data_IF_311242590601
#
_entry.id   IF_311242590601
#
_cell.length_a   1.000
_cell.length_b   1.000
_cell.length_c   1.000
_cell.angle_alpha   90.00
_cell.angle_beta   90.00
_cell.angle_gamma   90.00
#
_symmetry.space_group_name_H-M   'P 1'
#
loop_
_entity.id
_entity.type
_entity.pdbx_description
1 polymer ?
#
# COMPACT_ATOMS: atom_id res chain seq x y z
N UNK A 1 -17.78 -1.21 14.72
CA UNK A 1 -16.85 -0.79 16.47
C UNK A 1 -15.53 -0.75 15.63
N UNK A 2 -14.56 -1.85 15.31
CA UNK A 2 -12.74 -1.82 14.32
C UNK A 2 -12.79 -0.61 13.84
N UNK A 3 -13.98 -0.07 13.03
CA UNK A 3 -13.88 0.94 11.88
C UNK A 3 -13.82 2.47 12.16
N UNK A 4 -14.65 2.56 13.33
CA UNK A 4 -14.60 3.95 13.82
C UNK A 4 -13.49 3.88 14.84
N UNK A 5 -12.96 2.91 15.54
CA UNK A 5 -11.31 3.25 16.21
C UNK A 5 -10.14 3.46 15.47
N UNK A 6 -10.23 3.03 14.03
CA UNK A 6 -8.93 3.29 12.84
C UNK A 6 -9.46 4.83 12.19
N UNK A 7 -11.01 5.62 12.54
CA UNK A 7 -10.53 6.55 11.47
C UNK A 7 -10.29 7.89 12.68
N UNK A 8 -9.98 7.42 14.18
CA UNK A 8 -10.17 8.69 14.97
C UNK A 8 -8.22 8.43 15.31
N UNK A 9 -7.41 7.25 14.88
CA UNK A 9 -6.10 6.75 14.88
C UNK A 9 -6.10 7.84 13.88
N UNK A 10 -6.42 7.98 12.51
CA UNK A 10 -6.20 8.74 11.09
C UNK A 10 -5.77 10.42 11.64
N UNK A 11 -6.61 10.73 12.70
CA UNK A 11 -7.02 12.21 13.32
C UNK A 11 -5.77 12.53 13.96
N UNK A 12 -5.23 11.52 15.08
CA UNK A 12 -3.90 11.70 15.59
C UNK A 12 -2.59 11.23 15.57
N UNK A 13 -2.11 10.50 14.51
CA UNK A 13 -1.04 10.26 14.57
C UNK A 13 -0.49 10.90 12.99
N UNK A 14 0.93 11.90 13.76
CA UNK A 14 1.56 12.46 12.88
C UNK A 14 2.75 11.10 11.47
N UNK A 15 2.24 10.78 11.08
CA UNK A 15 2.94 9.48 10.60
C UNK A 15 2.22 9.70 8.98
N UNK A 16 1.21 10.72 9.15
CA UNK A 16 1.06 10.56 7.55
C UNK A 16 1.66 11.93 6.97
N UNK A 17 2.43 12.18 7.24
CA UNK A 17 3.51 13.61 6.45
C UNK A 17 4.83 12.06 6.37
N UNK A 18 5.49 11.59 7.04
CA UNK A 18 6.60 10.98 6.89
C UNK A 18 6.45 9.38 5.63
N UNK A 19 5.27 8.81 5.43
CA UNK A 19 4.78 8.28 4.17
C UNK A 19 4.20 8.78 3.04
N UNK A 20 4.01 10.39 3.44
CA UNK A 20 3.50 10.88 1.92
C UNK A 20 4.05 10.89 0.92
N UNK A 21 5.34 10.80 0.77
CA UNK A 21 6.20 10.40 -0.19
C UNK A 21 6.77 9.13 -0.80
N UNK A 22 7.09 9.20 -2.27
CA UNK A 22 7.31 7.55 -2.39
C UNK A 22 8.83 7.35 -2.12
N UNK A 23 9.53 6.38 -1.41
CA UNK A 23 10.51 5.75 -1.28
C UNK A 23 11.13 4.74 -2.86
N UNK A 24 11.60 5.16 -3.80
CA UNK A 24 11.98 4.21 -4.92
C UNK A 24 13.27 3.93 -4.45
N UNK A 25 13.62 2.75 -4.55
CA UNK A 25 15.06 1.91 -3.98
C UNK A 25 15.15 0.67 -5.38
N UNK A 26 17.33 1.04 -5.48
CA UNK A 26 17.50 -0.23 -6.81
C UNK A 26 17.65 -1.93 -5.86
N UNK A 27 17.79 -2.45 -6.24
CA UNK A 27 18.03 -3.69 -6.01
C UNK A 27 19.36 -3.92 -5.08
N UNK A 28 18.88 -4.52 -4.00
CA UNK A 28 20.07 -4.54 -3.50
C UNK A 28 20.66 -2.99 -2.08
N UNK A 29 19.72 -2.18 -2.30
CA UNK A 29 19.85 -1.15 -1.09
C UNK A 29 19.06 -1.44 -0.12
N UNK A 30 19.75 -1.04 0.69
CA UNK A 30 19.75 -1.45 2.29
C UNK A 30 18.15 -0.54 2.90
N UNK A 31 17.23 -1.22 3.41
CA UNK A 31 16.04 -0.16 3.86
C UNK A 31 16.16 0.35 5.29
N UNK A 32 16.06 1.88 4.93
CA UNK A 32 16.75 3.05 6.09
C UNK A 32 15.76 3.69 6.14
N UNK A 33 15.14 4.01 7.06
CA UNK A 33 14.02 4.76 7.84
C UNK A 33 14.41 6.23 8.21
N UNK A 34 14.04 7.75 7.03
CA UNK A 34 14.66 8.22 7.61
C UNK A 34 14.29 9.11 8.65
N UNK A 35 15.28 9.63 9.44
CA UNK A 35 15.38 10.28 10.50
C UNK A 35 16.05 9.11 11.93
N UNK A 36 16.64 7.94 11.54
CA UNK A 36 16.65 6.67 12.50
C UNK A 36 18.24 6.99 11.93
N UNK A 37 19.23 6.96 12.77
CA UNK A 37 20.70 7.66 12.65
C UNK A 37 20.98 5.84 12.63
N UNK A 38 21.57 5.49 10.85
CA UNK A 38 22.06 4.03 11.05
C UNK A 38 23.78 4.31 11.74
N UNK A 39 23.97 3.47 12.42
CA UNK A 39 25.17 3.45 13.36
C UNK A 39 26.22 2.82 11.53
N UNK A 40 26.55 3.29 10.80
CA UNK A 40 27.80 3.16 10.27
C UNK A 40 29.14 2.88 11.09
N UNK A 41 29.65 1.31 10.87
CA UNK A 41 30.45 1.36 11.62
C UNK A 41 31.42 0.72 10.74
N UNK A 42 32.23 1.47 10.81
CA UNK A 42 33.36 2.27 9.44
C UNK A 42 34.33 1.22 8.99
N UNK A 43 34.44 -0.25 9.84
CA UNK A 43 35.45 -0.90 9.45
C UNK A 43 34.92 -2.41 9.52
N UNK A 44 33.72 -2.29 9.18
CA UNK A 44 32.74 -3.85 9.35
C UNK A 44 33.03 -4.54 7.89
N UNK A 45 34.03 -4.84 7.33
CA UNK A 45 33.51 -5.99 6.06
C UNK A 45 32.45 -6.52 6.26
N UNK A 46 31.50 -6.04 5.30
CA UNK A 46 30.06 -7.13 4.77
C UNK A 46 29.85 -8.43 5.29
N UNK A 47 30.20 -9.22 6.06
CA UNK A 47 30.50 -10.23 6.17
C UNK A 47 28.94 -10.94 6.81
N UNK A 48 28.48 -10.73 7.17
CA UNK A 48 27.02 -11.23 7.11
C UNK A 48 25.49 -10.06 6.30
N UNK A 49 25.61 -10.19 5.19
CA UNK A 49 24.58 -9.02 5.05
C UNK A 49 22.81 -9.67 5.37
N UNK A 50 23.05 -11.47 5.37
CA UNK A 50 22.03 -11.49 5.67
C UNK A 50 21.22 -10.98 7.31
N UNK A 51 21.68 -9.74 7.64
CA UNK A 51 21.05 -9.10 9.04
C UNK A 51 20.39 -8.29 8.61
N UNK A 52 20.67 -7.78 7.63
CA UNK A 52 20.15 -6.49 7.26
C UNK A 52 18.66 -6.65 5.67
N UNK A 53 17.86 -5.93 6.01
CA UNK A 53 16.33 -5.87 4.63
C UNK A 53 17.12 -5.24 3.79
N UNK A 54 16.97 -5.72 2.83
CA UNK A 54 17.20 -5.12 1.49
C UNK A 54 16.10 -5.10 0.71
N UNK A 55 16.47 -3.97 -0.56
CA UNK A 55 15.36 -3.81 -1.77
C UNK A 55 15.51 -5.48 -2.43
N UNK A 56 14.32 -6.04 -2.18
CA UNK A 56 14.24 -7.27 -3.45
C UNK A 56 14.09 -6.71 -4.72
N UNK A 57 13.55 -5.90 -5.40
CA UNK A 57 13.42 -5.47 -6.62
C UNK A 57 13.75 -4.14 -7.11
N UNK A 58 14.01 -3.16 -8.34
CA UNK A 58 14.48 -1.74 -8.32
C UNK A 58 12.95 -1.57 -8.50
N UNK A 59 12.40 -0.43 -7.91
CA UNK A 59 11.73 0.30 -8.33
C UNK A 59 11.45 1.78 -8.31
N UNK A 60 10.35 1.63 -9.29
CA UNK A 60 9.98 3.11 -9.97
C UNK A 60 8.93 3.17 -10.65
N UNK A 61 8.12 4.53 -10.48
CA UNK A 61 7.18 5.07 -11.27
C UNK A 61 5.67 3.87 -11.49
N UNK A 62 6.29 3.77 -12.90
CA UNK A 62 5.42 3.00 -14.07
C UNK A 62 5.55 1.41 -13.94
N UNK A 63 7.04 0.91 -12.97
CA UNK A 63 6.53 -0.89 -12.67
C UNK A 63 5.30 -0.59 -11.50
N UNK A 64 5.11 0.45 -10.52
CA UNK A 64 4.35 0.45 -9.64
C UNK A 64 3.04 0.12 -10.26
N UNK A 65 2.38 1.44 -10.99
CA UNK A 65 1.45 0.66 -12.12
C UNK A 65 0.88 0.13 -13.00
N UNK A 66 2.35 -0.79 -13.31
CA UNK A 66 2.16 -1.95 -13.64
C UNK A 66 1.53 -3.49 -13.09
N UNK A 67 1.87 -3.10 -11.84
CA UNK A 67 1.71 -4.18 -10.51
C UNK A 67 0.31 -3.66 -9.91
N UNK A 68 0.32 -2.49 -10.27
CA UNK A 68 -1.15 -2.36 -9.42
C UNK A 68 -2.14 -2.64 -10.54
N UNK A 69 -2.12 -2.06 -12.04
CA UNK A 69 -3.24 -2.06 -13.10
C UNK A 69 -3.93 -3.59 -13.24
N UNK A 70 -3.49 -4.77 -12.92
CA UNK A 70 -4.54 -6.05 -12.64
C UNK A 70 -5.47 -6.11 -11.21
N UNK A 71 -5.17 -5.37 -10.64
CA UNK A 71 -6.45 -5.09 -9.01
C UNK A 71 -7.72 -4.62 -10.18
N UNK A 72 -7.16 -3.47 -11.18
CA UNK A 72 -8.54 -2.56 -11.63
C UNK A 72 -9.01 -3.35 -12.55
N UNK A 73 -8.37 -4.61 -13.25
CA UNK A 73 -9.14 -5.38 -14.32
C UNK A 73 -10.39 -6.07 -13.45
N UNK A 74 -11.22 -5.87 -14.68
CA UNK A 74 -12.41 -7.14 -14.54
C UNK A 74 -13.80 -6.43 -14.52
N UNK A 75 -13.93 -5.13 -14.91
CA UNK A 75 -15.30 -4.36 -14.90
C UNK A 75 -15.94 -5.51 -15.91
N UNK A 76 -15.70 -6.13 -17.21
CA UNK A 76 -16.75 -6.63 -17.81
C UNK A 76 -16.93 -8.03 -17.30
N UNK A 77 -16.46 -8.49 -16.22
CA UNK A 77 -16.99 -9.18 -15.50
C UNK A 77 -18.50 -9.85 -15.70
N UNK A 78 -19.45 -8.33 -15.06
CA UNK A 78 -20.82 -8.72 -15.36
C UNK A 78 -21.23 -8.63 -16.47
N UNK A 79 -20.98 -8.40 -17.72
CA UNK A 79 -21.82 -8.96 -18.49
C UNK A 79 -21.65 -9.98 -19.25
N UNK A 80 -21.12 -10.91 -18.33
CA UNK A 80 -20.80 -12.48 -18.74
C UNK A 80 -22.06 -13.06 -18.41
N UNK A 81 -22.87 -12.64 -17.32
CA UNK A 81 -24.29 -13.27 -17.37
C UNK A 81 -25.43 -12.63 -17.33
N UNK A 82 -25.14 -11.61 -18.47
CA UNK A 82 -25.87 -10.63 -18.73
C UNK A 82 -27.19 -11.42 -19.75
N UNK A 83 -27.57 -12.77 -19.88
CA UNK A 83 -28.79 -13.37 -20.90
C UNK A 83 -29.64 -13.63 -19.49
N UNK A 84 -29.36 -13.69 -17.85
CA UNK A 84 -29.84 -14.28 -17.04
C UNK A 84 -30.66 -12.60 -16.56
N UNK A 85 -30.38 -11.97 -16.81
CA UNK A 85 -30.77 -10.45 -16.36
C UNK A 85 -32.28 -10.14 -17.37
N UNK A 86 -33.30 -10.19 -15.90
CA UNK A 86 -34.60 -9.20 -16.28
C UNK A 86 -34.13 -8.26 -17.36
N UNK A 87 -33.54 -7.07 -17.15
CA UNK A 87 -32.95 -6.08 -18.29
C UNK A 87 -31.68 -5.61 -18.26
N UNK A 88 -30.61 -6.10 -19.18
CA UNK A 88 -29.80 -6.35 -19.24
C UNK A 88 -28.91 -5.18 -19.27
N UNK A 89 -29.89 -4.25 -20.30
CA UNK A 89 -29.51 -2.80 -20.32
C UNK A 89 -28.99 -1.57 -19.77
N UNK A 90 -29.92 -2.04 -18.48
CA UNK A 90 -30.40 -1.61 -17.52
C UNK A 90 -28.90 -1.78 -16.27
N UNK A 91 -29.44 -3.00 -16.26
CA UNK A 91 -28.57 -3.69 -14.68
C UNK A 91 -26.91 -3.71 -15.89
N UNK A 92 -26.40 -3.97 -16.32
CA UNK A 92 -24.94 -3.78 -16.73
C UNK A 92 -24.30 -2.54 -16.13
N UNK A 93 -25.45 -1.04 -16.59
CA UNK A 93 -24.26 0.10 -16.48
C UNK A 93 -23.99 0.29 -15.17
N UNK A 94 -25.68 0.39 -14.30
CA UNK A 94 -25.79 0.13 -12.71
C UNK A 94 -24.60 -0.62 -11.58
N UNK A 95 -24.84 -1.69 -12.22
CA UNK A 95 -23.89 -2.87 -11.38
C UNK A 95 -22.37 -2.59 -11.21
N UNK A 96 -22.01 -2.06 -12.73
CA UNK A 96 -20.53 -1.54 -13.04
C UNK A 96 -20.34 -0.82 -11.87
N UNK A 97 -21.07 0.48 -12.12
CA UNK A 97 -20.55 1.36 -11.35
C UNK A 97 -21.08 1.22 -9.86
N UNK A 98 -21.73 0.54 -9.29
CA UNK A 98 -21.60 0.13 -7.96
C UNK A 98 -20.48 -0.80 -7.46
N UNK A 99 -20.32 -1.58 -8.11
CA UNK A 99 -18.65 -1.88 -8.08
C UNK A 99 -17.67 -1.51 -8.06
N UNK A 100 -17.50 -0.81 -9.11
CA UNK A 100 -16.30 0.10 -9.09
C UNK A 100 -16.37 1.13 -7.79
N UNK A 101 -17.62 1.78 -7.35
CA UNK A 101 -17.27 2.74 -6.30
C UNK A 101 -16.93 1.74 -4.49
N UNK A 102 -17.27 0.49 -4.60
CA UNK A 102 -16.90 -0.06 -3.50
C UNK A 102 -15.97 -0.92 -3.96
N UNK A 103 -15.10 -1.29 -4.72
CA UNK A 103 -13.97 -1.69 -4.74
C UNK A 103 -12.66 -0.18 -4.27
N UNK A 104 -13.12 0.89 -4.67
CA UNK A 104 -12.49 2.18 -4.52
C UNK A 104 -12.51 2.73 -3.20
N UNK A 105 -14.02 2.80 -2.61
CA UNK A 105 -13.88 2.83 -1.16
C UNK A 105 -13.23 1.65 0.09
N UNK A 106 -13.27 0.33 -0.59
CA UNK A 106 -11.88 -0.67 0.26
C UNK A 106 -10.49 -0.61 0.05
N UNK A 107 -10.63 0.14 -1.43
CA UNK A 107 -8.63 0.48 -1.76
C UNK A 107 -8.40 1.84 -1.15
N UNK A 108 -8.86 2.73 -1.44
CA UNK A 108 -8.37 4.15 -0.02
C UNK A 108 -8.57 3.74 1.39
N UNK A 109 -9.30 2.84 1.75
CA UNK A 109 -9.94 2.90 2.91
C UNK A 109 -8.49 1.78 3.60
N UNK A 110 -8.60 0.43 3.15
CA UNK A 110 -7.13 -0.42 3.41
C UNK A 110 -5.77 0.41 3.40
N UNK A 111 -5.43 1.26 2.00
CA UNK A 111 -4.53 2.72 2.08
C UNK A 111 -4.15 3.18 3.40
N UNK A 112 -5.39 3.58 3.70
CA UNK A 112 -5.02 4.77 4.62
C UNK A 112 -4.84 3.93 6.23
N UNK A 113 -5.42 2.36 6.49
CA UNK A 113 -5.04 2.04 7.48
C UNK A 113 -3.55 1.56 7.45
N UNK A 114 -3.06 1.37 6.59
CA UNK A 114 -1.67 0.75 6.43
C UNK A 114 -1.12 1.40 6.82
N UNK A 115 -1.30 3.16 5.97
CA UNK A 115 -0.57 4.19 6.59
C UNK A 115 -0.34 4.23 8.24
N UNK A 116 -1.52 4.31 9.26
CA UNK A 116 -1.35 4.54 10.08
C UNK A 116 -0.94 3.28 11.38
N UNK A 117 -0.52 2.03 10.25
CA UNK A 117 -0.18 1.06 11.32
C UNK A 117 1.03 1.03 11.28
N UNK A 118 2.09 1.75 10.32
CA UNK A 118 3.55 2.34 10.16
C UNK A 118 4.02 2.86 10.98
N UNK A 119 3.57 3.53 12.19
CA UNK A 119 3.36 4.36 13.13
C UNK A 119 4.14 3.61 14.16
N UNK A 120 5.73 3.62 14.38
CA UNK A 120 6.16 2.84 15.47
C UNK A 120 5.41 3.11 16.80
N UNK A 121 5.22 2.03 17.75
CA UNK A 121 5.03 2.51 19.24
C UNK A 121 6.09 2.58 20.37
N UNK A 122 6.17 4.16 20.51
CA UNK A 122 6.95 4.74 21.31
C UNK A 122 8.60 4.55 20.62
N UNK A 123 9.28 5.87 20.86
CA UNK A 123 10.36 5.81 20.54
C UNK A 123 11.38 4.92 22.32
N UNK A 124 11.86 3.83 21.79
CA UNK A 124 13.18 3.00 22.53
C UNK A 124 13.81 2.46 21.92
N UNK A 125 15.03 3.42 21.03
CA UNK A 125 16.21 2.47 20.31
C UNK A 125 16.35 0.94 21.18
N UNK A 126 16.41 0.08 19.96
CA UNK A 126 17.33 -1.40 19.71
C UNK A 126 17.18 -1.56 18.18
N UNK A 127 18.62 -1.25 17.62
CA UNK A 127 19.31 -1.94 17.25
C UNK A 127 20.48 -0.18 16.66
#
# INVERSE_FOLDING_TARGET
>A
MLTAISMSAIATNGVVPENLFGNYMEKGSFIEKLGITAVEEPDSIPTNTNRYVLADITSFFTMLVGIYFPSVTGIMAGSNRSGDLQDAQKSIPVGTILAITTTSIICIFSYMNTHIYSAPPGGHSLI
#
